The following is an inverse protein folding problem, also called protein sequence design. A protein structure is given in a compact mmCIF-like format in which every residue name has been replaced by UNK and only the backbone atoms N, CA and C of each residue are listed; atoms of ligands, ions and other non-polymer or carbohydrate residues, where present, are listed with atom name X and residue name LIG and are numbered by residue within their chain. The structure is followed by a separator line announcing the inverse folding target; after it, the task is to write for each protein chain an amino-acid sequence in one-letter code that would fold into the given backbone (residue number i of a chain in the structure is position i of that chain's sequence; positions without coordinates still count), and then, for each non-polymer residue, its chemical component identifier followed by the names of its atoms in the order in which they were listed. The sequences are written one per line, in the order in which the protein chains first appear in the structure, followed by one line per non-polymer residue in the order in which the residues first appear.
data_IF_201856766836
#
_entry.id   IF_201856766836
#
_cell.length_a   1.000
_cell.length_b   1.000
_cell.length_c   1.000
_cell.angle_alpha   90.00
_cell.angle_beta   90.00
_cell.angle_gamma   90.00
#
_symmetry.space_group_name_H-M   'P 1'
#
loop_
_entity.id
_entity.type
_entity.pdbx_description
1 polymer ?
#
# COMPACT_ATOMS: atom_id res chain seq x y z
N UNK A 1 -52.85 -6.83 -96.60
CA UNK A 1 -52.11 -7.94 -95.51
C UNK A 1 -50.71 -6.93 -94.59
N UNK A 2 -50.14 -6.20 -95.23
CA UNK A 2 -49.25 -5.40 -94.80
C UNK A 2 -49.68 -4.25 -93.50
N UNK A 3 -50.98 -3.79 -93.34
CA UNK A 3 -51.25 -2.68 -92.47
C UNK A 3 -51.48 -3.40 -91.15
N UNK A 4 -51.98 -4.56 -91.49
CA UNK A 4 -52.81 -5.67 -89.94
C UNK A 4 -50.98 -5.95 -89.53
N UNK A 5 -49.96 -6.50 -90.37
CA UNK A 5 -48.83 -6.79 -89.90
C UNK A 5 -47.72 -5.98 -89.52
N UNK A 6 -48.01 -4.42 -89.88
CA UNK A 6 -47.17 -3.04 -89.31
C UNK A 6 -47.97 -3.22 -88.06
N UNK A 7 -49.10 -2.88 -87.72
CA UNK A 7 -49.92 -2.60 -86.51
C UNK A 7 -49.58 -3.62 -84.96
N UNK A 8 -49.48 -4.88 -85.91
CA UNK A 8 -48.64 -6.48 -84.68
C UNK A 8 -47.94 -6.22 -84.22
N UNK A 9 -46.97 -5.65 -85.32
CA UNK A 9 -45.19 -5.19 -85.11
C UNK A 9 -44.97 -4.23 -84.03
N UNK A 10 -45.94 -3.40 -84.10
CA UNK A 10 -45.70 -1.76 -83.45
C UNK A 10 -46.33 -2.37 -82.00
N UNK A 11 -47.40 -3.12 -81.60
CA UNK A 11 -47.57 -3.84 -80.75
C UNK A 11 -46.59 -4.34 -79.85
N UNK A 12 -46.27 -5.29 -80.34
CA UNK A 12 -45.18 -6.12 -80.21
C UNK A 12 -43.73 -5.25 -79.35
N UNK A 13 -43.27 -4.60 -80.31
CA UNK A 13 -42.21 -3.31 -80.33
C UNK A 13 -42.88 -2.86 -79.08
N UNK A 14 -43.83 -1.76 -79.01
CA UNK A 14 -44.13 -1.22 -77.81
C UNK A 14 -43.98 -1.54 -76.77
N UNK A 15 -44.67 -3.21 -76.51
CA UNK A 15 -44.46 -4.03 -75.32
C UNK A 15 -43.33 -4.87 -74.90
N UNK A 16 -42.18 -4.48 -75.97
CA UNK A 16 -41.45 -4.93 -75.56
C UNK A 16 -40.42 -3.91 -74.93
N UNK A 17 -40.64 -2.68 -75.73
CA UNK A 17 -39.82 -1.70 -75.18
C UNK A 17 -40.45 -1.04 -73.51
N UNK A 18 -41.28 -1.60 -73.55
CA UNK A 18 -42.26 -1.21 -71.98
C UNK A 18 -41.87 -2.10 -71.08
N UNK A 19 -41.66 -3.51 -71.26
CA UNK A 19 -41.01 -4.35 -70.74
C UNK A 19 -39.43 -4.47 -70.19
N UNK A 20 -38.57 -3.79 -71.25
CA UNK A 20 -37.17 -3.56 -71.10
C UNK A 20 -37.34 -2.41 -70.26
N UNK A 21 -38.04 -0.89 -70.29
CA UNK A 21 -38.29 0.13 -69.25
C UNK A 21 -38.64 0.11 -68.08
N UNK A 22 -39.34 -1.32 -67.55
CA UNK A 22 -40.05 -2.02 -66.45
C UNK A 22 -38.96 -2.56 -65.57
N UNK A 23 -37.93 -3.93 -66.31
CA UNK A 23 -36.73 -4.75 -66.06
C UNK A 23 -35.81 -3.32 -65.57
N UNK A 24 -35.21 -2.46 -66.47
CA UNK A 24 -34.35 -1.36 -66.13
C UNK A 24 -34.92 -0.37 -65.09
N UNK A 25 -35.99 0.29 -64.79
CA UNK A 25 -36.14 0.97 -63.38
C UNK A 25 -35.99 0.03 -62.25
N UNK A 26 -36.57 -1.25 -61.69
CA UNK A 26 -36.58 -2.31 -61.07
C UNK A 26 -35.22 -2.77 -60.64
N UNK A 27 -34.21 -2.97 -61.86
CA UNK A 27 -33.43 -2.96 -61.78
C UNK A 27 -32.14 -1.80 -61.00
N UNK A 28 -32.71 -0.66 -61.07
CA UNK A 28 -32.21 0.26 -60.47
C UNK A 28 -32.27 0.57 -59.56
N UNK A 29 -33.90 0.43 -58.81
CA UNK A 29 -33.92 0.01 -57.46
C UNK A 29 -33.85 -0.85 -57.01
N UNK A 30 -33.59 -2.10 -57.35
CA UNK A 30 -32.92 -3.05 -56.42
C UNK A 30 -31.21 -2.67 -56.61
N UNK A 31 -30.71 -2.76 -57.45
CA UNK A 31 -29.43 -1.74 -56.64
C UNK A 31 -29.32 -0.42 -56.03
N UNK A 32 -30.23 0.52 -55.85
CA UNK A 32 -29.80 1.47 -54.73
C UNK A 32 -30.83 0.67 -53.41
N UNK A 33 -31.48 0.17 -53.55
CA UNK A 33 -31.43 -0.96 -51.98
C UNK A 33 -30.39 -1.43 -51.78
N UNK A 34 -29.85 -2.09 -52.27
CA UNK A 34 -28.74 -3.56 -52.38
C UNK A 34 -27.51 -2.41 -51.42
N UNK A 35 -27.03 -1.25 -52.24
CA UNK A 35 -26.28 -0.18 -52.09
C UNK A 35 -26.20 0.23 -50.98
N UNK A 36 -27.35 0.78 -50.61
CA UNK A 36 -28.02 1.76 -49.30
C UNK A 36 -27.45 0.84 -47.86
N UNK A 37 -28.47 -0.68 -47.91
CA UNK A 37 -27.80 -1.71 -47.05
C UNK A 37 -26.27 -1.89 -46.93
N UNK A 38 -25.79 -2.33 -48.10
CA UNK A 38 -24.20 -2.52 -47.55
C UNK A 38 -23.97 -1.40 -47.21
N UNK A 39 -23.53 0.04 -47.35
CA UNK A 39 -23.66 1.22 -47.05
C UNK A 39 -23.50 1.38 -45.44
N UNK A 40 -25.02 0.83 -45.13
CA UNK A 40 -25.42 0.89 -43.92
C UNK A 40 -24.55 -0.37 -42.76
N UNK A 41 -24.61 -1.48 -43.28
CA UNK A 41 -23.50 -2.35 -42.96
C UNK A 41 -22.02 -2.30 -42.46
N UNK A 42 -21.47 -1.56 -43.66
CA UNK A 42 -20.32 -1.02 -43.91
C UNK A 42 -19.88 0.22 -42.59
N UNK A 43 -20.88 1.21 -42.31
CA UNK A 43 -20.83 2.20 -41.26
C UNK A 43 -20.74 1.65 -39.64
N UNK A 44 -21.74 0.50 -39.54
CA UNK A 44 -22.01 -0.53 -38.25
C UNK A 44 -20.47 -1.14 -37.94
N UNK A 45 -20.40 -1.72 -39.31
CA UNK A 45 -19.04 -2.62 -38.91
C UNK A 45 -18.09 -1.57 -38.97
N UNK A 46 -17.34 -0.36 -39.33
CA UNK A 46 -16.57 0.24 -38.80
C UNK A 46 -16.94 1.12 -37.28
N UNK A 47 -17.83 1.22 -37.17
CA UNK A 47 -18.27 1.86 -35.35
C UNK A 47 -17.55 0.58 -34.28
N UNK A 48 -18.00 -0.66 -34.86
CA UNK A 48 -18.06 -1.25 -34.04
C UNK A 48 -16.20 -1.58 -33.99
N UNK A 49 -15.62 -2.08 -35.14
CA UNK A 49 -14.06 -2.23 -34.87
C UNK A 49 -13.62 -1.20 -34.06
N UNK A 50 -13.87 0.30 -34.35
CA UNK A 50 -13.36 1.73 -34.09
C UNK A 50 -13.74 1.18 -32.24
N UNK A 51 -14.72 1.35 -31.88
CA UNK A 51 -15.21 1.08 -30.54
C UNK A 51 -14.52 -0.04 -29.78
N UNK A 52 -14.35 -0.99 -30.63
CA UNK A 52 -13.64 -2.16 -29.61
C UNK A 52 -12.06 -2.24 -29.54
N UNK A 53 -11.46 -1.90 -30.73
CA UNK A 53 -9.64 -1.06 -30.57
C UNK A 53 -9.60 -0.12 -29.22
N UNK A 54 -10.79 1.10 -29.60
CA UNK A 54 -10.30 2.04 -28.29
C UNK A 54 -11.09 0.80 -27.08
N UNK A 55 -11.55 0.74 -26.58
CA UNK A 55 -11.82 -0.52 -25.40
C UNK A 55 -10.83 -1.15 -24.97
N UNK A 56 -10.10 -2.45 -26.00
CA UNK A 56 -8.98 -2.71 -26.20
C UNK A 56 -7.76 -1.93 -25.73
N UNK A 57 -7.83 -0.98 -26.44
CA UNK A 57 -6.20 -0.04 -25.81
C UNK A 57 -6.40 0.46 -24.60
N UNK A 58 -7.95 0.62 -24.41
CA UNK A 58 -8.23 1.30 -22.91
C UNK A 58 -7.86 0.31 -21.94
N UNK A 59 -8.16 -1.12 -22.33
CA UNK A 59 -8.37 -2.18 -21.24
C UNK A 59 -6.61 -2.85 -20.68
N UNK A 60 -5.92 -2.66 -21.89
CA UNK A 60 -4.20 -2.52 -22.06
C UNK A 60 -3.90 -1.92 -21.16
N UNK A 61 -3.80 -0.21 -21.33
CA UNK A 61 -3.28 0.49 -20.72
C UNK A 61 -3.63 0.66 -19.22
N UNK A 62 -5.20 0.08 -18.96
CA UNK A 62 -5.41 -0.28 -17.45
C UNK A 62 -4.29 -1.53 -16.70
N UNK A 63 -4.32 -2.65 -17.59
CA UNK A 63 -3.87 -3.44 -17.24
C UNK A 63 -2.27 -3.51 -16.91
N UNK A 64 -1.92 -2.24 -18.06
CA UNK A 64 -0.25 -1.83 -17.75
C UNK A 64 -0.16 -0.93 -16.20
N UNK A 65 -0.61 -0.16 -15.93
CA UNK A 65 -0.94 0.98 -14.87
C UNK A 65 -1.31 -0.22 -13.58
N UNK A 66 -2.63 -1.09 -13.49
CA UNK A 66 -2.43 -0.99 -12.26
C UNK A 66 -1.08 -2.49 -12.35
N UNK A 67 -0.54 -2.88 -13.03
CA UNK A 67 0.97 -4.16 -12.35
C UNK A 67 2.31 -3.37 -12.29
N UNK A 68 2.07 -1.83 -12.74
CA UNK A 68 3.30 -1.18 -12.57
C UNK A 68 2.96 -0.49 -10.66
N UNK A 69 2.23 -0.02 -10.44
CA UNK A 69 1.42 0.32 -9.28
C UNK A 69 1.53 -1.12 -8.38
N UNK A 70 1.01 -1.96 -8.79
CA UNK A 70 1.83 -3.60 -8.00
C UNK A 70 2.95 -3.74 -7.60
N UNK A 71 3.74 -3.66 -8.30
CA UNK A 71 5.07 -4.07 -8.41
C UNK A 71 5.69 -2.89 -7.50
N UNK A 72 4.99 -1.41 -7.71
CA UNK A 72 5.82 -0.21 -6.74
C UNK A 72 5.50 -0.75 -5.51
N UNK A 73 4.09 -1.21 -5.20
CA UNK A 73 3.69 -1.48 -3.94
C UNK A 73 4.14 -2.59 -3.72
N UNK A 74 4.57 -3.50 -3.99
CA UNK A 74 5.45 -4.59 -3.49
C UNK A 74 6.86 -4.39 -2.97
N UNK A 75 7.54 -3.92 -3.78
CA UNK A 75 8.58 -3.36 -3.63
C UNK A 75 8.43 -2.50 -2.38
N UNK A 76 7.40 -1.48 -1.98
CA UNK A 76 7.70 -0.45 -0.77
C UNK A 76 7.63 -1.43 0.09
N UNK A 77 6.79 -2.29 0.24
CA UNK A 77 6.58 -2.96 0.84
C UNK A 77 7.58 -3.92 2.09
N UNK A 78 8.19 -4.80 0.54
CA UNK A 78 9.34 -5.01 1.45
C UNK A 78 10.83 -4.33 1.89
N UNK A 79 10.22 -3.47 1.45
CA UNK A 79 12.10 -2.22 2.12
C UNK A 79 11.33 -1.79 3.40
N UNK A 80 9.94 -1.31 3.32
CA UNK A 80 9.28 -1.80 5.18
C UNK A 80 9.55 -2.19 5.87
N UNK A 81 9.20 -3.95 5.45
CA UNK A 81 9.67 -5.39 6.33
C UNK A 81 11.07 -4.99 6.96
N UNK A 82 12.13 -4.73 5.72
CA UNK A 82 13.38 -4.94 6.29
C UNK A 82 13.35 -3.95 7.27
N UNK A 83 12.91 -2.81 6.88
CA UNK A 83 13.38 -1.52 8.02
C UNK A 83 12.60 -2.02 9.60
N UNK A 84 12.07 -2.72 9.18
CA UNK A 84 10.94 -3.26 10.55
C UNK A 84 12.27 -4.00 11.29
N UNK A 85 12.40 -4.94 10.33
CA UNK A 85 13.69 -6.29 11.02
C UNK A 85 14.57 -5.71 11.32
N UNK A 86 15.05 -3.96 11.24
CA UNK A 86 16.42 -3.73 11.98
C UNK A 86 15.93 -3.12 13.46
N UNK A 87 14.76 -2.96 13.71
CA UNK A 87 14.05 -2.12 14.62
C UNK A 87 13.99 -3.27 15.52
N UNK A 88 13.37 -4.36 15.23
CA UNK A 88 13.29 -5.45 15.64
C UNK A 88 14.26 -5.71 16.34
N UNK A 89 15.20 -6.30 15.41
CA UNK A 89 16.39 -6.95 15.71
C UNK A 89 17.35 -5.97 17.08
N UNK A 90 17.30 -4.51 16.85
CA UNK A 90 18.30 -3.78 18.25
C UNK A 90 17.20 -3.66 19.30
N UNK A 91 15.61 -4.28 19.31
CA UNK A 91 14.91 -4.20 20.67
C UNK A 91 15.79 -5.89 21.25
N UNK A 92 15.97 -6.74 20.35
CA UNK A 92 16.35 -8.05 20.84
C UNK A 92 17.61 -8.05 21.37
N UNK A 93 18.28 -6.94 20.85
CA UNK A 93 19.87 -7.08 21.00
C UNK A 93 20.11 -6.39 22.38
N UNK A 94 18.91 -5.35 22.46
CA UNK A 94 18.76 -4.79 23.69
C UNK A 94 18.70 -5.57 24.98
N UNK A 95 17.40 -6.33 24.48
CA UNK A 95 17.53 -7.95 25.79
C UNK A 95 18.20 -8.45 26.02
N UNK A 96 19.29 -8.96 25.02
CA UNK A 96 20.39 -10.06 25.18
C UNK A 96 21.67 -9.08 25.73
N UNK A 97 21.85 -8.46 26.19
CA UNK A 97 22.61 -7.64 26.48
C UNK A 97 22.80 -8.35 27.86
N UNK A 98 24.43 -8.34 27.70
CA UNK A 98 25.38 -8.69 29.05
C UNK A 98 24.81 -8.22 29.92
N UNK A 99 24.86 -8.56 31.36
CA UNK A 99 24.07 -7.95 32.36
C UNK A 99 24.38 -7.09 32.77
N UNK A 100 25.75 -7.20 33.14
CA UNK A 100 26.48 -5.65 33.80
C UNK A 100 25.93 -4.86 32.72
N UNK A 101 26.26 -4.44 31.38
CA UNK A 101 25.73 -3.63 30.49
C UNK A 101 24.53 -3.31 30.58
N UNK A 102 23.17 -3.98 30.62
CA UNK A 102 22.26 -4.03 31.26
C UNK A 102 21.76 -3.28 31.91
N UNK A 103 22.36 -3.33 33.41
CA UNK A 103 22.14 -2.74 34.66
C UNK A 103 22.88 -1.66 34.43
N UNK A 104 23.90 -1.43 33.94
CA UNK A 104 24.24 -0.14 33.63
C UNK A 104 23.52 0.83 32.65
N UNK A 105 22.92 0.70 31.46
CA UNK A 105 21.98 1.15 30.76
C UNK A 105 21.05 1.17 31.92
N UNK A 106 20.39 0.70 32.18
CA UNK A 106 19.55 1.21 32.99
C UNK A 106 19.60 2.26 34.33
N UNK A 107 20.43 1.97 34.65
CA UNK A 107 20.74 2.87 35.74
C UNK A 107 21.32 4.23 35.19
N UNK A 108 21.77 4.08 33.71
CA UNK A 108 22.17 5.86 33.30
C UNK A 108 21.22 6.40 32.49
N UNK A 109 19.97 5.68 32.36
CA UNK A 109 18.77 6.07 31.84
C UNK A 109 18.03 6.70 32.99
N UNK A 110 18.12 5.86 34.44
CA UNK A 110 17.22 6.50 35.24
C UNK A 110 17.95 8.17 35.46
N UNK A 111 18.99 7.51 36.08
CA UNK A 111 19.69 9.29 36.52
C UNK A 111 20.02 10.10 35.22
N UNK A 112 19.59 10.22 34.19
CA UNK A 112 19.61 11.01 32.64
C UNK A 112 17.75 11.39 32.85
N UNK A 113 17.26 10.92 33.45
CA UNK A 113 15.69 11.45 33.70
C UNK A 113 15.44 12.85 34.90
N UNK A 114 14.63 13.25 34.47
CA UNK A 114 13.83 14.31 35.33
C UNK A 114 13.44 14.04 36.58
N UNK A 115 13.46 13.18 37.52
CA UNK A 115 13.21 12.45 38.29
C UNK A 115 12.73 13.06 39.70
N UNK A 116 11.82 12.70 40.32
CA UNK A 116 11.85 13.42 41.57
C UNK A 116 12.78 12.60 42.73
N UNK A 117 12.56 11.28 42.66
CA UNK A 117 13.28 9.98 43.37
C UNK A 117 12.60 9.35 44.42
N UNK A 118 11.19 9.05 44.40
CA UNK A 118 10.26 8.82 45.27
C UNK A 118 9.58 7.95 43.91
N UNK A 119 9.85 7.52 42.78
CA UNK A 119 8.96 6.67 41.46
C UNK A 119 9.26 5.25 42.36
N UNK A 120 8.50 4.73 41.33
CA UNK A 120 8.43 2.83 41.29
C UNK A 120 8.70 2.74 40.04
N UNK A 121 9.53 1.69 40.26
CA UNK A 121 10.43 0.98 38.57
C UNK A 121 9.72 -0.29 38.92
N UNK A 122 8.57 -0.29 37.62
CA UNK A 122 8.21 -1.51 37.28
C UNK A 122 8.81 -2.20 35.98
N UNK A 123 9.40 -2.91 36.34
CA UNK A 123 9.75 -4.29 34.65
C UNK A 123 8.80 -5.61 34.44
N UNK A 124 9.46 -6.16 33.42
CA UNK A 124 9.02 -7.15 32.75
C UNK A 124 9.41 -8.37 33.87
N UNK A 125 8.32 -9.61 34.18
CA UNK A 125 8.55 -10.13 34.64
C UNK A 125 9.73 -10.94 34.79
N UNK A 126 10.68 -11.35 33.18
CA UNK A 126 12.01 -11.53 33.09
C UNK A 126 13.08 -11.23 33.63
N UNK A 127 12.74 -9.63 34.19
CA UNK A 127 14.30 -8.74 34.46
C UNK A 127 13.89 -8.43 35.66
N UNK A 128 13.02 -9.13 36.30
CA UNK A 128 12.46 -8.98 38.11
C UNK A 128 14.06 -9.39 38.69
N UNK A 129 14.28 -10.61 38.32
CA UNK A 129 15.71 -11.25 39.15
C UNK A 129 17.01 -9.88 38.64
N UNK A 130 16.84 -9.38 37.69
CA UNK A 130 18.13 -8.87 37.33
C UNK A 130 18.13 -7.56 38.20
N UNK A 131 17.28 -6.72 38.34
CA UNK A 131 16.96 -5.52 39.26
C UNK A 131 16.74 -6.08 40.89
N UNK A 132 18.02 -6.38 41.26
CA UNK A 132 17.70 -6.76 43.17
C UNK A 132 17.84 -5.38 43.77
N UNK A 133 17.99 -5.69 45.57
CA UNK A 133 17.67 -3.82 46.46
C UNK A 133 19.20 -3.58 45.99
N UNK A 134 19.96 -4.77 45.79
CA UNK A 134 21.36 -3.89 45.69
C UNK A 134 21.60 -3.09 45.04
N UNK A 135 21.05 -2.75 43.33
CA UNK A 135 20.98 -1.95 42.51
C UNK A 135 20.16 -0.89 42.89
N UNK A 136 18.86 -0.87 43.34
CA UNK A 136 18.29 0.47 43.93
C UNK A 136 19.28 0.92 45.01
N UNK A 137 19.91 0.63 46.07
CA UNK A 137 20.61 1.23 47.10
C UNK A 137 21.52 2.02 46.20
N UNK A 138 22.12 1.39 45.21
CA UNK A 138 23.17 1.79 44.33
C UNK A 138 22.92 3.70 43.40
N UNK A 139 21.72 2.41 43.04
CA UNK A 139 20.63 4.15 42.84
C UNK A 139 20.60 5.26 43.29
N UNK A 140 19.75 5.17 44.03
CA UNK A 140 18.73 6.03 45.73
C UNK A 140 20.64 6.63 46.37
N UNK A 141 22.30 5.97 46.46
CA UNK A 141 23.00 6.83 46.43
C UNK A 141 23.37 7.82 45.49
N UNK A 142 23.12 7.48 44.58
CA UNK A 142 23.38 8.44 43.17
C UNK A 142 22.55 9.57 42.96
N UNK A 143 21.06 9.03 43.05
CA UNK A 143 20.25 10.14 43.48
C UNK A 143 20.49 11.35 44.51
N UNK A 144 20.73 11.06 45.82
CA UNK A 144 20.95 11.80 46.97
C UNK A 144 22.17 12.73 46.24
N UNK A 145 23.14 11.70 45.54
CA UNK A 145 24.11 13.10 45.24
C UNK A 145 23.76 13.87 44.34
N UNK A 146 22.76 13.78 43.94
CA UNK A 146 22.11 14.41 42.71
C UNK A 146 20.99 15.92 43.41
N UNK A 147 20.64 15.63 44.71
CA UNK A 147 19.86 16.67 45.57
C UNK A 147 18.46 15.99 45.18
N UNK A 148 18.07 14.90 44.86
CA UNK A 148 16.82 13.97 44.50
C UNK A 148 16.76 13.49 45.47
N UNK A 149 15.15 13.02 45.79
CA UNK A 149 15.14 11.88 46.47
C UNK A 149 15.70 10.51 46.36
N UNK A 150 16.07 9.29 47.78
CA UNK A 150 16.69 8.32 47.73
C UNK A 150 15.59 7.40 47.72
N UNK A 151 14.60 7.37 47.42
CA UNK A 151 13.15 6.71 47.73
C UNK A 151 13.22 5.95 46.65
N UNK A 152 13.57 5.58 45.75
CA UNK A 152 13.22 4.71 44.48
C UNK A 152 12.85 3.12 45.24
N UNK A 153 12.19 2.64 44.50
CA UNK A 153 11.42 1.02 45.05
C UNK A 153 11.51 0.32 43.71
N UNK A 154 11.06 -0.84 43.89
CA UNK A 154 10.90 -2.09 43.06
C UNK A 154 9.38 -1.73 43.30
N UNK A 155 8.52 -2.03 42.21
CA UNK A 155 7.46 -2.19 42.27
C UNK A 155 6.77 -3.44 42.46
N UNK A 156 5.73 -3.93 43.02
CA UNK A 156 5.04 -5.27 43.07
C UNK A 156 4.57 -5.51 41.65
N UNK A 157 3.97 -4.82 41.06
CA UNK A 157 3.41 -4.72 39.69
C UNK A 157 4.56 -5.14 38.67
N UNK A 158 4.37 -5.69 37.38
CA UNK A 158 5.15 -5.86 36.01
C UNK A 158 4.09 -5.17 34.74
N UNK A 159 5.09 -4.99 33.99
CA UNK A 159 3.93 -5.16 32.56
C UNK A 159 5.16 -5.38 31.54
N UNK A 160 4.05 -5.88 31.10
CA UNK A 160 4.32 -6.98 29.67
C UNK A 160 5.20 -5.84 28.72
N UNK A 161 6.57 -5.79 28.93
CA UNK A 161 7.44 -5.17 28.47
C UNK A 161 8.15 -6.33 27.64
N UNK A 162 9.36 -6.02 26.89
CA UNK A 162 10.07 -6.83 25.86
C UNK A 162 11.45 -6.55 27.24
N UNK A 163 12.00 -5.25 27.89
CA UNK A 163 12.94 -5.34 28.57
C UNK A 163 13.13 -3.77 28.97
N UNK A 164 14.11 -3.08 29.59
CA UNK A 164 13.68 -1.77 29.87
C UNK A 164 12.78 -1.82 31.49
N UNK A 165 12.57 -0.71 31.62
CA UNK A 165 11.62 -0.51 32.88
C UNK A 165 10.53 1.22 32.43
N UNK A 166 10.04 1.06 33.59
CA UNK A 166 8.72 2.09 33.36
C UNK A 166 8.95 2.84 34.84
N UNK A 167 8.69 4.05 35.05
CA UNK A 167 9.04 4.81 36.18
C UNK A 167 7.31 5.04 36.07
N UNK A 168 7.02 4.80 37.55
CA UNK A 168 5.06 4.99 38.01
C UNK A 168 5.08 5.76 39.11
N UNK A 169 4.51 6.95 39.47
CA UNK A 169 4.26 8.11 40.10
C UNK A 169 2.84 8.63 40.24
N UNK A 170 2.55 8.68 41.13
CA UNK A 170 1.01 9.52 41.36
C UNK A 170 0.08 9.12 40.06
N UNK A 171 0.31 7.74 39.24
CA UNK A 171 -1.03 7.53 38.45
C UNK A 171 -0.09 8.50 36.79
N UNK A 172 0.92 9.12 37.10
CA UNK A 172 1.96 9.24 35.63
C UNK A 172 2.86 8.18 35.91
N UNK A 173 3.22 7.40 34.41
CA UNK A 173 4.19 6.67 33.92
C UNK A 173 5.05 7.67 32.80
N UNK A 174 6.26 7.12 32.80
CA UNK A 174 7.02 7.30 31.94
C UNK A 174 7.41 5.95 31.42
N UNK A 175 7.31 5.61 30.54
CA UNK A 175 8.00 4.35 29.47
C UNK A 175 8.91 4.35 28.72
N UNK A 176 10.25 3.92 29.60
CA UNK A 176 11.45 3.92 28.88
C UNK A 176 11.80 2.09 28.62
N UNK A 177 10.66 1.49 28.72
CA UNK A 177 10.97 -0.30 27.82
C UNK A 177 11.51 0.52 26.57
N UNK A 178 12.18 -0.99 26.19
CA UNK A 178 13.29 -0.86 25.17
C UNK A 178 12.54 -0.59 23.48
N UNK A 179 11.13 -1.41 23.58
CA UNK A 179 10.30 -0.86 22.51
C UNK A 179 9.74 0.92 22.27
N UNK A 180 9.78 1.42 23.65
CA UNK A 180 9.06 2.86 23.38
C UNK A 180 10.21 3.34 23.00
N UNK A 181 11.65 3.15 23.27
CA UNK A 181 12.88 3.97 23.08
C UNK A 181 13.51 3.79 21.72
N UNK A 182 13.28 2.50 21.22
CA UNK A 182 13.67 2.31 19.96
C UNK A 182 12.56 3.02 19.16
N UNK A 183 11.25 3.16 19.18
CA UNK A 183 10.18 3.74 18.35
C UNK A 183 10.32 4.84 18.62
N UNK A 184 10.73 5.50 19.66
CA UNK A 184 11.08 6.98 19.58
C UNK A 184 12.37 7.79 18.90
N UNK A 185 13.15 6.71 18.36
CA UNK A 185 14.36 6.96 17.66
C UNK A 185 13.89 6.41 16.01
N UNK A 186 12.90 6.32 16.02
CA UNK A 186 12.75 5.91 14.68
C UNK A 186 12.52 6.75 13.27
N UNK A 187 11.82 8.10 13.78
CA UNK A 187 11.70 8.80 12.70
C UNK A 187 13.08 9.29 12.30
N UNK A 188 13.84 9.46 13.41
CA UNK A 188 15.28 9.87 12.98
C UNK A 188 16.13 9.15 12.34
N UNK A 189 15.90 7.86 13.01
CA UNK A 189 17.22 6.55 12.06
C UNK A 189 16.68 6.03 10.79
N UNK A 190 15.60 6.01 10.86
CA UNK A 190 14.87 5.48 9.32
C UNK A 190 15.79 5.63 8.17
N UNK A 191 16.12 7.33 7.90
CA UNK A 191 16.59 7.48 6.57
C UNK A 191 17.90 6.90 6.74
N UNK A 192 18.56 6.82 8.27
CA UNK A 192 19.98 6.70 7.83
C UNK A 192 20.14 5.11 7.60
N UNK A 193 19.19 4.11 8.36
CA UNK A 193 18.42 3.21 7.92
C UNK A 193 18.33 2.58 6.14
N UNK A 194 17.63 3.36 5.66
CA UNK A 194 17.45 3.23 4.30
C UNK A 194 18.50 3.94 3.46
N UNK A 195 19.52 4.16 3.33
CA UNK A 195 20.22 4.79 3.23
C UNK A 195 21.40 3.74 3.54
N UNK A 196 21.91 2.89 4.60
CA UNK A 196 22.73 1.96 4.62
C UNK A 196 21.83 0.55 4.14
N UNK A 197 20.37 0.43 3.85
CA UNK A 197 20.07 -0.72 3.44
C UNK A 197 19.80 -0.80 2.09
N UNK A 198 20.03 0.36 1.32
CA UNK A 198 18.81 0.32 -0.59
C UNK A 198 19.94 1.29 -0.93
N UNK A 199 21.29 2.11 -0.33
CA UNK A 199 21.50 2.49 -1.37
C UNK A 199 23.00 2.37 -2.42
#
# INVERSE_FOLDING_TARGET
MSNLENLTSKIIEDANKEAEKLLSEAKKEENKIVNEKVKKGEKVKEQIIEKSKGEAKTKAERVISNTQLKVRNNKLEAKQEMINKVFDEAVIKLQNLPQEEYLNFIKNSILSLDIEGDEEIIVSPNDKNKIDISFILTLNNKLKAKGKKDLLKISNENRNIKGGFILYKNGIEINNSFEALVDSLRDELEQEIIEALFS
#
